data_IF_365557440018
#
_entry.id   IF_365557440018
#
_cell.length_a   1.000
_cell.length_b   1.000
_cell.length_c   1.000
_cell.angle_alpha   90.00
_cell.angle_beta   90.00
_cell.angle_gamma   90.00
#
_symmetry.space_group_name_H-M   'P 1'
#
loop_
_entity.id
_entity.type
_entity.pdbx_description
1 polymer ?
#
# COMPACT_ATOMS: atom_id res chain seq x y z
N UNK A 1 -3.26 3.17 31.17
CA UNK A 1 -2.74 2.16 30.08
C UNK A 1 -4.17 1.95 28.73
N UNK A 2 -3.05 2.36 27.98
CA UNK A 2 -3.39 3.62 26.54
C UNK A 2 -4.46 2.35 25.74
N UNK A 3 -5.82 2.98 25.24
CA UNK A 3 -6.68 2.08 24.27
C UNK A 3 -6.39 2.60 23.08
N UNK A 4 -5.12 2.78 22.69
CA UNK A 4 -4.73 3.00 21.46
C UNK A 4 -4.07 1.99 20.75
N UNK A 5 -4.55 1.29 19.82
CA UNK A 5 -4.19 0.17 19.05
C UNK A 5 -5.37 -0.20 18.17
N UNK A 6 -6.29 -0.23 17.92
CA UNK A 6 -7.66 -0.92 17.32
C UNK A 6 -8.09 -0.15 16.11
N UNK A 7 -7.63 0.70 15.48
CA UNK A 7 -8.37 1.39 14.65
C UNK A 7 -7.10 1.05 12.92
N UNK A 8 -5.83 0.26 13.26
CA UNK A 8 -5.03 0.41 12.18
C UNK A 8 -5.31 -0.99 11.11
N UNK A 9 -6.45 -1.78 11.25
CA UNK A 9 -6.84 -3.08 11.04
C UNK A 9 -8.38 -2.85 9.74
N UNK A 10 -8.71 -1.56 10.33
CA UNK A 10 -9.88 -1.01 9.65
C UNK A 10 -9.29 -0.60 8.24
N UNK A 11 -8.51 -0.20 7.77
CA UNK A 11 -8.44 0.59 6.16
C UNK A 11 -8.09 -0.14 5.33
N UNK A 12 -7.96 -1.47 5.13
CA UNK A 12 -7.27 -2.29 4.18
C UNK A 12 -8.23 -3.14 3.28
N UNK A 13 -9.57 -3.42 4.37
CA UNK A 13 -10.56 -4.14 4.23
C UNK A 13 -11.24 -3.46 2.93
N UNK A 14 -11.49 -1.70 2.45
CA UNK A 14 -11.89 -0.99 2.06
C UNK A 14 -11.19 -0.82 0.53
N UNK A 15 -9.91 -1.12 0.10
CA UNK A 15 -9.46 -1.09 -0.99
C UNK A 15 -9.49 -2.29 -1.67
N UNK A 16 -10.30 -3.66 -1.41
CA UNK A 16 -10.78 -4.36 -2.51
C UNK A 16 -12.21 -4.60 -2.18
N UNK A 17 -12.85 -3.77 -1.50
CA UNK A 17 -14.62 -3.59 -1.65
C UNK A 17 -14.78 -3.92 -3.21
N UNK A 18 -16.26 -4.18 -3.02
CA UNK A 18 -17.30 -4.36 -4.14
C UNK A 18 -18.62 -3.58 -4.16
N UNK A 19 -18.54 -3.20 -3.01
CA UNK A 19 -19.71 -1.88 -3.13
C UNK A 19 -19.38 -0.79 -3.90
N UNK A 20 -20.31 -0.74 -5.16
CA UNK A 20 -20.03 0.13 -6.28
C UNK A 20 -20.37 1.92 -6.01
N UNK A 21 -20.76 1.68 -4.61
CA UNK A 21 -20.88 3.25 -4.10
C UNK A 21 -19.46 3.67 -3.33
N UNK A 22 -18.66 2.84 -3.24
CA UNK A 22 -17.44 3.15 -2.27
C UNK A 22 -16.09 3.28 -3.08
N UNK A 23 -15.07 4.71 -3.38
CA UNK A 23 -14.22 4.78 -3.46
C UNK A 23 -13.30 3.63 -3.07
N UNK A 24 -12.87 2.57 -4.46
CA UNK A 24 -12.01 1.25 -4.26
C UNK A 24 -10.86 1.14 -5.17
N UNK A 25 -10.42 0.20 -5.34
CA UNK A 25 -8.82 0.05 -6.16
C UNK A 25 -9.59 -0.15 -7.90
N UNK A 26 -10.48 -1.12 -7.55
CA UNK A 26 -11.40 -1.17 -8.65
C UNK A 26 -12.22 -0.20 -9.34
N UNK A 27 -12.98 0.38 -8.28
CA UNK A 27 -13.77 1.30 -8.90
C UNK A 27 -12.92 2.60 -9.52
N UNK A 28 -11.63 3.24 -8.93
CA UNK A 28 -10.60 4.10 -8.95
C UNK A 28 -10.23 3.57 -10.86
N UNK A 29 -9.29 1.89 -10.68
CA UNK A 29 -9.38 1.70 -12.16
C UNK A 29 -10.19 1.73 -13.02
N UNK A 30 -11.90 1.47 -12.74
CA UNK A 30 -12.81 1.65 -13.91
C UNK A 30 -12.59 3.21 -14.36
N UNK A 31 -12.58 4.22 -13.30
CA UNK A 31 -12.67 5.20 -13.96
C UNK A 31 -11.50 6.14 -14.38
N UNK A 32 -10.21 5.46 -14.20
CA UNK A 32 -9.18 5.40 -15.78
C UNK A 32 -9.70 5.03 -16.49
N UNK A 33 -9.86 3.90 -16.21
CA UNK A 33 -10.34 3.26 -17.93
C UNK A 33 -10.99 3.74 -19.06
N UNK A 34 -12.73 4.73 -18.06
CA UNK A 34 -13.46 5.37 -18.80
C UNK A 34 -12.83 6.86 -19.27
N UNK A 35 -11.80 7.34 -18.11
CA UNK A 35 -11.09 8.75 -18.84
C UNK A 35 -9.43 8.40 -19.41
N UNK A 36 -9.10 7.74 -19.84
CA UNK A 36 -8.00 7.25 -20.16
C UNK A 36 -7.58 8.51 -21.25
N UNK A 37 -8.05 9.39 -21.92
CA UNK A 37 -7.43 10.58 -21.98
C UNK A 37 -6.38 11.55 -21.19
N UNK A 38 -7.07 11.73 -20.16
CA UNK A 38 -6.59 12.31 -18.73
C UNK A 38 -4.85 12.18 -19.15
N UNK A 39 -4.55 10.93 -19.33
CA UNK A 39 -3.08 10.08 -19.25
C UNK A 39 -2.29 10.60 -20.73
N UNK A 40 -3.03 11.32 -21.52
CA UNK A 40 -2.37 11.57 -22.86
C UNK A 40 -0.88 12.68 -22.20
N UNK A 41 0.44 13.11 -22.98
CA UNK A 41 1.30 14.10 -22.91
C UNK A 41 0.83 15.29 -22.32
N UNK A 42 0.20 15.86 -23.37
CA UNK A 42 -0.69 17.05 -23.18
C UNK A 42 -1.58 17.61 -21.55
N UNK A 43 -2.11 16.15 -21.90
CA UNK A 43 -2.28 16.69 -19.90
C UNK A 43 -1.88 16.57 -18.99
N UNK A 44 -0.56 15.40 -19.35
CA UNK A 44 0.70 15.05 -18.03
C UNK A 44 0.99 16.57 -17.95
N UNK A 45 1.59 17.37 -19.25
CA UNK A 45 2.21 18.20 -19.00
C UNK A 45 1.45 19.55 -18.71
N UNK A 46 0.40 19.68 -19.00
CA UNK A 46 -0.37 20.61 -18.43
C UNK A 46 -0.84 20.77 -16.71
N UNK A 47 -0.89 19.40 -16.53
CA UNK A 47 -0.96 19.27 -14.95
C UNK A 47 0.48 19.44 -14.02
N UNK A 48 1.39 19.12 -14.73
CA UNK A 48 2.57 19.52 -14.74
C UNK A 48 3.27 20.61 -15.02
N UNK A 49 2.56 21.80 -15.46
CA UNK A 49 3.73 22.79 -15.67
C UNK A 49 4.03 24.00 -14.85
N UNK A 50 3.69 23.68 -13.33
CA UNK A 50 4.78 24.25 -12.31
C UNK A 50 6.46 23.57 -12.30
N UNK A 51 6.69 22.07 -12.66
CA UNK A 51 7.16 21.07 -11.90
C UNK A 51 8.51 21.71 -12.84
N UNK A 52 9.83 22.24 -12.81
CA UNK A 52 10.58 21.96 -13.92
C UNK A 52 10.91 21.20 -14.70
N UNK A 53 11.11 19.86 -13.74
CA UNK A 53 11.56 18.69 -15.00
C UNK A 53 10.08 17.90 -15.75
N UNK A 54 9.24 18.56 -15.78
CA UNK A 54 8.51 18.41 -16.59
C UNK A 54 8.39 17.65 -17.96
N UNK A 55 9.59 17.88 -18.90
CA UNK A 55 10.31 17.40 -19.98
C UNK A 55 10.81 16.66 -19.73
N UNK A 56 11.52 15.96 -18.52
CA UNK A 56 12.08 15.24 -18.93
C UNK A 56 10.88 13.77 -18.17
N UNK A 57 10.05 14.03 -17.25
CA UNK A 57 9.28 13.22 -16.94
C UNK A 57 8.24 13.29 -17.84
N UNK A 58 8.09 13.72 -18.92
CA UNK A 58 7.43 13.21 -19.95
C UNK A 58 7.31 12.76 -20.84
N UNK A 59 8.84 12.62 -21.14
CA UNK A 59 9.55 11.52 -21.83
C UNK A 59 8.81 9.79 -21.14
N UNK A 60 8.54 9.16 -19.88
CA UNK A 60 8.21 8.13 -19.73
C UNK A 60 6.27 8.57 -19.44
N UNK A 61 6.22 9.37 -19.56
CA UNK A 61 4.73 9.58 -19.57
C UNK A 61 3.95 8.80 -20.54
N UNK A 62 3.72 7.78 -20.09
CA UNK A 62 2.91 6.31 -21.76
C UNK A 62 1.42 6.78 -20.82
N UNK A 63 0.34 6.57 -21.84
CA UNK A 63 -0.87 6.30 -21.56
C UNK A 63 -0.81 5.13 -21.16
N UNK A 64 -1.65 4.71 -20.21
CA UNK A 64 -1.93 3.06 -19.48
C UNK A 64 -2.06 1.75 -20.83
N UNK A 65 -1.87 1.06 -20.58
CA UNK A 65 -2.25 0.25 -21.71
C UNK A 65 -3.34 -0.69 -21.00
N UNK A 66 -4.36 -0.87 -22.21
CA UNK A 66 -5.61 -1.16 -21.90
C UNK A 66 -5.49 -2.78 -21.66
N UNK A 67 -4.37 -3.49 -21.82
CA UNK A 67 -5.00 -4.53 -21.33
C UNK A 67 -4.36 -4.93 -19.92
N UNK A 68 -3.19 -4.76 -19.29
CA UNK A 68 -2.47 -4.09 -18.23
C UNK A 68 -3.76 -3.93 -17.44
N UNK A 69 -4.25 -2.56 -17.44
CA UNK A 69 -5.74 -2.14 -16.93
C UNK A 69 -6.21 -3.26 -16.63
N UNK A 70 -7.19 -3.98 -17.57
CA UNK A 70 -8.29 -4.73 -17.48
C UNK A 70 -7.82 -6.14 -16.71
N UNK A 71 -5.97 -6.25 -16.67
CA UNK A 71 -5.46 -7.50 -15.89
C UNK A 71 -5.96 -6.97 -14.31
N UNK A 72 -5.05 -5.74 -14.21
CA UNK A 72 -5.27 -4.39 -12.71
C UNK A 72 -7.22 -4.53 -12.08
N UNK A 73 -8.21 -4.88 -13.19
CA UNK A 73 -8.88 -4.48 -12.81
C UNK A 73 -9.53 -6.07 -11.87
N UNK A 74 -9.36 -6.55 -13.19
CA UNK A 74 -9.92 -7.87 -13.14
C UNK A 74 -9.22 -8.86 -11.18
N UNK A 75 -7.63 -8.45 -11.39
CA UNK A 75 -6.95 -8.58 -9.93
C UNK A 75 -7.70 -8.10 -9.19
N UNK A 76 -8.43 -6.85 -8.65
CA UNK A 76 -8.57 -6.39 -8.13
C UNK A 76 -10.23 -6.34 -7.62
N UNK A 77 -11.03 -7.56 -8.27
CA UNK A 77 -11.90 -8.06 -8.48
C UNK A 77 -12.76 -9.52 -7.83
N UNK A 78 -13.54 -9.94 -7.73
CA UNK A 78 -14.16 -11.38 -6.87
C UNK A 78 -14.13 -12.65 -7.72
N UNK A 79 -12.78 -12.20 -9.10
CA UNK A 79 -12.22 -13.45 -9.80
C UNK A 79 -11.22 -13.60 -9.46
N UNK A 80 -10.27 -12.98 -8.47
CA UNK A 80 -9.13 -13.26 -8.04
C UNK A 80 -9.67 -14.00 -6.67
N UNK A 81 -9.04 -15.10 -6.32
CA UNK A 81 -9.28 -16.22 -5.17
C UNK A 81 -8.79 -15.48 -3.53
N UNK A 82 -8.02 -14.18 -3.47
CA UNK A 82 -7.41 -13.99 -2.33
C UNK A 82 -8.58 -12.76 -2.06
N UNK A 83 -9.14 -11.92 -2.76
CA UNK A 83 -9.60 -10.78 -3.06
C UNK A 83 -11.00 -11.75 -2.77
N UNK A 84 -11.54 -12.80 -3.38
CA UNK A 84 -13.00 -13.67 -2.95
C UNK A 84 -12.79 -13.98 -1.40
N UNK A 85 -11.89 -14.20 -1.35
CA UNK A 85 -11.74 -14.79 0.46
C UNK A 85 -11.31 -13.51 1.39
N UNK A 86 -11.64 -12.70 0.91
CA UNK A 86 -11.34 -11.33 1.65
C UNK A 86 -12.79 -10.50 1.54
N UNK A 87 -13.39 -10.77 0.73
CA UNK A 87 -15.35 -10.66 0.35
C UNK A 87 -15.66 -11.65 1.13
N UNK A 88 -15.46 -13.04 1.73
CA UNK A 88 -16.36 -13.60 2.04
C UNK A 88 -15.95 -13.26 3.54
N UNK A 89 -14.63 -12.98 4.45
CA UNK A 89 -14.19 -13.00 5.75
C UNK A 89 -14.81 -11.52 5.81
N UNK A 90 -14.95 -10.00 5.20
CA UNK A 90 -15.62 -8.64 5.58
C UNK A 90 -17.29 -9.16 5.94
N UNK A 91 -17.94 -10.12 4.59
CA UNK A 91 -19.19 -9.95 5.03
C UNK A 91 -19.51 -10.83 5.45
N UNK A 92 -19.07 -11.56 7.02
CA UNK A 92 -19.04 -12.62 7.63
C UNK A 92 -18.75 -11.45 8.75
N UNK A 93 -17.77 -11.12 8.72
CA UNK A 93 -17.47 -9.83 9.83
C UNK A 93 -18.71 -8.80 10.34
N UNK A 94 -19.22 -8.51 9.16
CA UNK A 94 -20.07 -7.40 8.97
C UNK A 94 -21.62 -7.72 9.81
N UNK A 95 -21.86 -8.86 9.21
CA UNK A 95 -23.23 -9.76 9.72
C UNK A 95 -22.77 -10.33 10.86
N UNK A 96 -22.00 -10.59 11.47
CA UNK A 96 -21.91 -10.65 13.05
C UNK A 96 -20.75 -10.25 13.67
N UNK A 97 -22.05 -8.99 14.94
CA UNK A 97 -21.79 -8.56 16.09
C UNK A 97 -20.95 -9.61 16.92
N UNK A 98 -19.72 -10.31 16.97
CA UNK A 98 -19.49 -10.78 18.10
C UNK A 98 -18.20 -11.25 18.01
N UNK A 99 -17.68 -9.79 18.82
CA UNK A 99 -16.19 -9.37 19.03
C UNK A 99 -15.19 -10.51 19.56
N UNK A 100 -15.86 -11.11 20.29
CA UNK A 100 -14.87 -12.50 20.96
C UNK A 100 -14.72 -13.39 20.23
N UNK A 101 -15.00 -13.73 19.30
CA UNK A 101 -15.02 -14.75 17.82
C UNK A 101 -13.73 -14.26 16.86
N UNK A 102 -13.45 -13.01 16.81
CA UNK A 102 -13.05 -12.32 15.98
C UNK A 102 -11.44 -12.22 16.31
N UNK A 103 -10.68 -12.45 17.74
CA UNK A 103 -9.57 -12.06 18.12
C UNK A 103 -8.59 -12.61 17.92
N UNK A 104 -9.11 -13.91 18.05
CA UNK A 104 -7.98 -15.34 17.83
C UNK A 104 -7.00 -15.10 16.11
N UNK A 105 -5.94 -14.85 16.20
CA UNK A 105 -5.02 -15.53 14.32
C UNK A 105 -5.66 -16.59 14.13
N UNK A 106 -5.62 -17.70 14.70
CA UNK A 106 -6.01 -19.13 14.57
C UNK A 106 -7.38 -19.22 13.67
N UNK A 107 -8.42 -18.50 14.19
CA UNK A 107 -9.56 -18.57 13.24
C UNK A 107 -9.92 -17.89 12.07
N UNK A 108 -8.75 -17.08 11.69
CA UNK A 108 -9.14 -16.56 10.55
C UNK A 108 -8.69 -17.48 9.29
N UNK A 109 -7.34 -17.92 9.73
CA UNK A 109 -7.11 -19.28 8.64
C UNK A 109 -7.66 -20.47 8.22
N UNK A 110 -7.71 -20.73 9.55
CA UNK A 110 -9.40 -22.41 9.68
C UNK A 110 -10.55 -22.26 9.05
N UNK A 111 -10.88 -20.67 9.40
CA UNK A 111 -12.46 -20.72 9.17
C UNK A 111 -12.77 -19.95 7.38
N UNK A 112 -11.97 -19.19 7.05
CA UNK A 112 -12.01 -18.47 5.36
C UNK A 112 -10.93 -18.76 4.69
N UNK A 113 -9.78 -19.43 5.35
CA UNK A 113 -8.70 -19.59 4.48
C UNK A 113 -8.21 -18.51 3.82
N UNK A 114 -7.94 -17.67 4.74
CA UNK A 114 -7.15 -16.54 4.67
C UNK A 114 -5.90 -16.35 5.23
N UNK A 115 -4.94 -16.63 4.75
CA UNK A 115 -3.19 -16.66 5.44
C UNK A 115 -3.10 -14.85 5.60
N UNK A 116 -2.22 -14.71 6.15
CA UNK A 116 -0.97 -13.83 6.34
C UNK A 116 -0.21 -13.02 5.21
N UNK A 117 -0.23 -13.96 5.01
CA UNK A 117 0.40 -14.03 3.42
C UNK A 117 -0.32 -14.00 2.04
N UNK A 118 -1.14 -13.95 2.38
CA UNK A 118 -2.42 -13.95 1.28
C UNK A 118 -2.60 -12.11 1.26
N UNK A 119 -2.91 -11.38 2.89
CA UNK A 119 -2.48 -10.31 3.31
C UNK A 119 -2.00 -9.68 2.42
N UNK A 120 -0.43 -10.28 2.67
CA UNK A 120 0.79 -9.49 2.38
C UNK A 120 0.74 -9.27 1.09
N UNK A 121 0.05 -10.34 0.28
CA UNK A 121 -0.08 -10.11 -1.28
C UNK A 121 -1.03 -9.06 -1.93
N UNK A 122 -1.90 -8.94 -1.37
CA UNK A 122 -2.97 -7.98 -1.53
C UNK A 122 -2.19 -6.41 -1.30
N UNK A 123 -1.41 -6.43 -0.20
CA UNK A 123 -1.29 -5.20 -0.34
C UNK A 123 -0.09 -4.77 -0.81
N UNK A 124 1.09 -5.65 -1.10
CA UNK A 124 2.23 -5.01 -2.49
C UNK A 124 1.33 -5.33 -3.67
N UNK A 125 0.54 -5.63 -3.90
CA UNK A 125 -0.36 -5.34 -4.84
C UNK A 125 -0.76 -4.14 -5.42
N UNK A 126 -1.59 -4.11 -4.34
CA UNK A 126 -2.72 -2.79 -3.87
C UNK A 126 -1.41 -1.53 -3.76
N UNK A 127 -0.17 -1.62 -3.42
CA UNK A 127 0.92 -0.53 -3.63
C UNK A 127 0.95 -0.57 -5.63
N UNK A 128 1.29 -1.85 -5.86
CA UNK A 128 2.39 -1.70 -7.31
C UNK A 128 1.04 -1.26 -7.99
N UNK A 129 0.17 -1.48 -8.10
CA UNK A 129 -1.09 -0.47 -9.02
C UNK A 129 -1.07 0.77 -8.61
N UNK A 130 -1.37 1.37 -7.50
CA UNK A 130 -1.51 3.09 -7.33
C UNK A 130 -0.16 3.23 -7.54
N UNK A 131 1.11 3.23 -7.10
CA UNK A 131 2.04 3.59 -7.93
C UNK A 131 2.17 3.98 -9.20
N UNK A 132 1.87 2.51 -9.88
CA UNK A 132 1.99 2.65 -11.74
C UNK A 132 0.67 3.58 -12.15
N UNK A 133 -0.49 3.75 -11.57
CA UNK A 133 -1.45 5.15 -11.81
C UNK A 133 -1.11 6.25 -11.56
N UNK A 134 -0.25 6.26 -10.24
CA UNK A 134 0.38 7.69 -10.08
C UNK A 134 1.18 8.24 -10.51
N UNK A 135 2.70 7.37 -11.31
CA UNK A 135 3.46 7.59 -12.05
C UNK A 135 2.63 8.22 -13.05
N UNK A 136 2.17 7.35 -13.59
CA UNK A 136 1.33 8.03 -15.09
C UNK A 136 0.39 9.12 -14.83
N UNK A 137 0.06 9.32 -14.14
CA UNK A 137 -1.19 10.96 -13.89
C UNK A 137 0.01 11.60 -13.49
N UNK A 138 0.32 11.88 -12.16
CA UNK A 138 1.39 12.72 -11.14
C UNK A 138 2.75 12.74 -11.31
N UNK A 139 3.68 11.73 -11.85
CA UNK A 139 4.93 11.51 -11.74
C UNK A 139 4.83 11.24 -10.41
N UNK A 140 4.06 10.59 -9.72
CA UNK A 140 3.95 10.15 -8.18
C UNK A 140 4.46 8.81 -7.61
N UNK A 141 4.94 8.48 -6.34
CA UNK A 141 5.02 7.61 -6.11
C UNK A 141 5.53 7.63 -4.65
N UNK A 142 4.62 6.15 -3.55
CA UNK A 142 3.99 6.00 -2.58
C UNK A 142 4.95 5.45 -2.04
N UNK A 143 5.33 5.32 -0.76
CA UNK A 143 6.38 4.05 -0.02
C UNK A 143 5.21 3.74 0.83
N UNK A 144 5.05 1.87 1.20
CA UNK A 144 4.86 1.85 2.44
C UNK A 144 5.53 1.69 3.62
N UNK A 145 7.37 2.30 3.38
CA UNK A 145 7.82 2.10 4.56
C UNK A 145 7.62 3.37 5.12
N UNK A 146 7.72 3.36 6.26
CA UNK A 146 7.42 4.57 7.83
C UNK A 146 8.97 5.00 7.30
N UNK A 147 8.60 6.56 7.29
CA UNK A 147 10.24 6.79 7.13
C UNK A 147 10.50 7.13 8.47
N UNK A 148 11.78 7.33 8.83
CA UNK A 148 12.75 6.74 9.95
C UNK A 148 12.59 5.40 10.57
N UNK A 149 11.95 4.72 9.82
CA UNK A 149 12.19 3.11 10.25
C UNK A 149 13.41 2.42 10.41
N UNK A 150 14.19 2.96 10.09
CA UNK A 150 15.73 2.17 10.28
C UNK A 150 16.52 3.57 11.10
N UNK A 151 15.75 4.20 11.46
CA UNK A 151 16.19 5.69 12.66
C UNK A 151 17.09 5.05 13.78
N UNK A 152 16.61 4.04 14.71
CA UNK A 152 17.03 3.11 15.16
C UNK A 152 18.03 2.47 15.25
N UNK A 153 18.58 1.67 14.09
CA UNK A 153 19.94 1.09 13.50
C UNK A 153 20.98 2.25 14.20
N UNK A 154 20.97 3.61 13.70
CA UNK A 154 21.78 4.76 13.79
C UNK A 154 21.94 4.94 15.02
N UNK A 155 20.89 5.09 16.11
CA UNK A 155 20.69 5.11 17.73
C UNK A 155 21.52 4.37 18.10
N UNK A 156 21.62 3.05 17.86
CA UNK A 156 22.26 2.00 18.35
C UNK A 156 23.47 1.38 18.34
N UNK A 157 24.11 2.13 16.98
CA UNK A 157 25.55 2.26 16.49
C UNK A 157 25.61 3.52 16.98
N UNK A 158 25.36 4.73 17.28
CA UNK A 158 25.65 6.11 17.98
C UNK A 158 25.98 5.16 19.83
N UNK A 159 25.07 4.72 20.19
CA UNK A 159 25.59 4.08 21.42
C UNK A 159 26.40 2.89 21.65
N UNK A 160 26.69 2.10 20.26
CA UNK A 160 27.70 1.14 20.72
C UNK A 160 29.37 1.55 20.36
N UNK A 161 29.10 2.68 19.28
CA UNK A 161 30.52 3.37 19.55
C UNK A 161 30.85 4.38 20.65
N UNK A 162 29.71 4.98 21.30
CA UNK A 162 30.26 5.83 22.55
C UNK A 162 30.33 4.52 23.80
N UNK A 163 30.17 3.45 23.89
CA UNK A 163 30.59 2.88 24.84
C UNK A 163 31.50 1.88 24.79
N UNK A 164 32.20 1.24 23.11
CA UNK A 164 33.34 1.47 22.64
C UNK A 164 34.42 2.60 23.50
N UNK A 165 33.99 3.85 23.02
CA UNK A 165 34.97 4.74 23.14
C UNK A 165 35.15 4.46 24.85
N UNK A 166 34.25 4.51 25.55
CA UNK A 166 34.57 4.60 26.91
C UNK A 166 35.33 3.19 27.42
N UNK A 167 35.27 2.25 26.36
CA UNK A 167 35.68 1.10 26.65
C UNK A 167 37.59 1.16 26.35
N UNK A 168 37.87 1.75 25.81
CA UNK A 168 39.17 2.04 25.76
C UNK A 168 39.97 2.26 26.61
N UNK A 169 40.97 1.52 27.24
CA UNK A 169 41.52 1.94 28.66
C UNK A 169 42.93 3.20 28.05
N UNK A 170 42.59 4.51 29.14
CA UNK A 170 43.20 5.55 28.79
C UNK A 170 45.00 4.77 28.76
N UNK A 171 45.75 5.15 27.36
CA UNK A 171 46.71 5.14 27.30
C UNK A 171 46.66 6.61 27.34
N UNK A 172 48.15 7.22 28.36
CA UNK A 172 48.40 7.96 28.68
C UNK A 172 49.28 7.93 28.01
N UNK A 173 49.28 9.23 26.65
CA UNK A 173 50.43 9.72 25.62
C UNK A 173 50.93 11.00 26.74
N UNK A 174 52.03 10.57 27.33
CA UNK A 174 53.05 11.43 27.51
C UNK A 174 52.41 12.58 29.07
#
# INVERSE_FOLDING_TARGET
MSLAGNDRWMGWTLTYDQDTRALHLRSWLTTIQENLYLFDDESFRERLKGNPYVASLAQDSQKPDTATLADDIAACSSTDQIVKKLTVYRSSRIAHRNAKALLSPGDIGERYGLTFDDIRTLLERAKTIVNRYSYMFAASVYSTKVIGHDDFEYIFKCVEEKVEEARRPWTSQT
#
